data_IF_090168482773
#
_entry.id   IF_090168482773
#
_cell.length_a   1.000
_cell.length_b   1.000
_cell.length_c   1.000
_cell.angle_alpha   90.00
_cell.angle_beta   90.00
_cell.angle_gamma   90.00
#
_symmetry.space_group_name_H-M   'P 1'
#
loop_
_entity.id
_entity.type
_entity.pdbx_description
1 polymer ?
#
# COMPACT_ATOMS: atom_id res chain seq x y z
N UNK A 1 -3.40 11.44 4.76
CA UNK A 1 -2.34 10.55 3.95
C UNK A 1 -0.88 11.05 4.50
N UNK A 2 -0.21 9.74 5.47
CA UNK A 2 0.75 9.86 6.53
C UNK A 2 2.04 10.00 5.30
N UNK A 3 3.06 11.07 5.32
CA UNK A 3 4.36 10.91 5.16
C UNK A 3 5.05 10.11 5.58
N UNK A 4 5.53 9.03 4.51
CA UNK A 4 6.20 8.26 4.77
C UNK A 4 7.49 7.97 4.49
N UNK A 5 7.90 9.10 3.95
CA UNK A 5 9.40 9.48 3.34
C UNK A 5 10.31 9.64 4.54
N UNK A 6 9.00 10.68 5.52
CA UNK A 6 9.77 11.64 6.35
C UNK A 6 10.19 10.68 8.02
N UNK A 7 9.45 9.68 7.72
CA UNK A 7 10.16 8.17 9.33
C UNK A 7 10.89 8.12 8.99
N UNK A 8 11.71 7.75 7.72
CA UNK A 8 12.83 6.74 7.08
C UNK A 8 14.08 7.43 7.87
N UNK A 9 14.79 6.41 8.90
CA UNK A 9 15.84 6.85 9.87
C UNK A 9 15.47 7.15 10.98
N UNK A 10 13.96 7.49 11.32
CA UNK A 10 13.43 7.74 12.53
C UNK A 10 13.63 6.51 13.94
N UNK A 11 13.38 6.32 15.13
CA UNK A 11 12.73 5.38 15.89
C UNK A 11 11.61 5.65 16.11
N UNK A 12 11.39 3.97 16.51
CA UNK A 12 9.39 4.16 15.81
C UNK A 12 8.86 4.80 17.16
N UNK A 13 9.15 5.28 18.09
CA UNK A 13 8.62 7.01 18.91
C UNK A 13 8.55 7.85 18.17
N UNK A 14 9.38 8.14 17.88
CA UNK A 14 9.91 9.20 16.84
C UNK A 14 8.65 9.23 15.68
N UNK A 15 8.37 7.87 14.83
CA UNK A 15 7.54 7.88 13.52
C UNK A 15 6.18 8.15 13.99
N UNK A 16 5.73 7.34 15.39
CA UNK A 16 4.31 7.37 15.48
C UNK A 16 4.23 9.22 16.01
N UNK A 17 4.68 9.83 16.67
CA UNK A 17 4.86 11.01 16.53
C UNK A 17 4.46 12.15 15.48
N UNK A 18 5.37 11.85 15.20
CA UNK A 18 5.64 12.43 13.39
C UNK A 18 4.23 12.08 12.60
N UNK A 19 3.69 10.70 12.16
CA UNK A 19 2.65 9.90 11.53
C UNK A 19 1.23 11.08 12.25
N UNK A 20 0.91 11.09 13.03
CA UNK A 20 -0.09 12.20 13.29
C UNK A 20 -1.29 10.97 13.06
N UNK A 21 -2.25 11.80 12.29
CA UNK A 21 -3.65 11.00 12.05
C UNK A 21 -4.21 10.06 13.09
N UNK A 22 -4.03 10.14 14.22
CA UNK A 22 -4.31 8.89 15.53
C UNK A 22 -3.36 7.57 15.75
N UNK A 23 -2.16 7.93 15.22
CA UNK A 23 -1.26 6.83 14.86
C UNK A 23 -1.14 5.45 16.13
N UNK A 24 -1.53 4.58 16.27
CA UNK A 24 -1.74 3.49 17.32
C UNK A 24 -1.05 2.44 17.02
N UNK A 25 -0.05 1.93 17.81
CA UNK A 25 0.75 0.35 17.57
C UNK A 25 -0.37 -0.14 17.80
N UNK A 26 -0.36 -1.25 16.70
CA UNK A 26 -1.69 -2.37 17.11
C UNK A 26 -1.11 -3.74 17.35
N UNK A 27 0.60 -3.69 16.76
CA UNK A 27 1.14 -5.23 16.57
C UNK A 27 2.73 -4.71 16.26
N UNK A 28 3.49 -5.61 17.28
CA UNK A 28 5.09 -5.33 16.82
C UNK A 28 5.65 -6.46 17.60
N UNK A 29 6.04 -7.09 16.51
CA UNK A 29 7.06 -8.53 15.96
C UNK A 29 8.45 -8.33 15.85
N UNK A 30 9.19 -9.40 16.49
CA UNK A 30 10.41 -9.70 16.14
C UNK A 30 10.57 -10.44 14.81
N UNK A 31 11.36 -9.82 14.24
CA UNK A 31 12.00 -10.73 12.70
C UNK A 31 13.06 -11.59 13.04
N UNK A 32 13.25 -12.81 12.45
CA UNK A 32 14.54 -13.43 13.27
C UNK A 32 14.54 -14.11 11.72
N UNK A 33 14.94 -13.88 10.57
CA UNK A 33 15.01 -14.57 9.54
C UNK A 33 17.08 -13.65 8.97
N UNK A 34 17.42 -14.93 8.85
CA UNK A 34 18.98 -13.92 8.52
C UNK A 34 19.16 -13.99 6.97
N UNK A 35 19.65 -12.78 7.05
CA UNK A 35 20.24 -12.07 6.01
C UNK A 35 18.98 -10.71 6.04
N UNK A 36 17.82 -10.73 6.71
CA UNK A 36 16.91 -9.40 6.62
C UNK A 36 17.28 -8.52 7.29
N UNK A 37 17.63 -7.13 6.89
CA UNK A 37 18.28 -6.19 7.59
C UNK A 37 16.80 -5.41 8.14
N UNK A 38 15.71 -5.79 7.88
CA UNK A 38 14.29 -5.76 9.47
C UNK A 38 14.61 -6.70 10.33
N UNK A 39 14.67 -6.26 11.50
CA UNK A 39 15.12 -6.81 13.04
C UNK A 39 13.66 -6.95 13.06
N UNK A 40 12.36 -6.12 13.31
CA UNK A 40 11.56 -5.84 13.90
C UNK A 40 10.25 -5.32 13.29
N UNK A 41 9.02 -5.88 13.01
CA UNK A 41 8.06 -4.93 12.42
C UNK A 41 6.87 -4.68 12.96
N UNK A 42 6.57 -3.66 12.94
CA UNK A 42 5.45 -2.67 13.64
C UNK A 42 4.45 -2.41 13.23
N UNK A 43 2.99 -2.77 13.09
CA UNK A 43 1.91 -2.21 12.39
C UNK A 43 0.94 -1.13 13.35
N UNK A 44 0.50 -0.16 12.67
CA UNK A 44 0.07 1.79 13.13
C UNK A 44 -0.87 1.65 12.50
N UNK A 45 -2.15 1.68 13.75
CA UNK A 45 -3.69 2.14 12.93
C UNK A 45 -3.57 3.30 12.91
N UNK A 46 -4.09 4.07 11.89
CA UNK A 46 -4.48 5.81 11.68
C UNK A 46 -5.48 5.69 12.14
N UNK A 47 -6.53 5.69 12.97
CA UNK A 47 -7.36 5.83 13.55
C UNK A 47 -8.40 7.00 13.33
N UNK A 48 -7.70 8.16 13.08
CA UNK A 48 -8.43 9.42 12.66
C UNK A 48 -8.81 9.34 11.03
N UNK A 49 -7.99 8.47 10.22
CA UNK A 49 -8.16 8.65 8.74
C UNK A 49 -9.64 7.84 8.58
N UNK A 50 -10.12 8.25 7.37
CA UNK A 50 -11.75 7.20 6.71
C UNK A 50 -11.64 6.13 7.09
N UNK A 51 -11.82 5.54 7.33
CA UNK A 51 -11.85 3.55 7.60
C UNK A 51 -12.93 3.33 6.39
N UNK A 52 -12.92 2.35 5.94
CA UNK A 52 -13.09 1.18 4.93
C UNK A 52 -14.40 0.19 5.69
N UNK A 53 -15.53 0.25 5.51
CA UNK A 53 -15.98 -0.95 6.43
C UNK A 53 -15.92 -2.20 5.77
N UNK A 54 -15.16 -2.90 5.06
CA UNK A 54 -14.90 -4.01 4.37
C UNK A 54 -13.37 -4.33 4.48
N UNK A 55 -12.56 -3.35 4.75
CA UNK A 55 -11.07 -3.32 4.79
C UNK A 55 -10.68 -3.00 5.82
N UNK A 56 -11.55 -2.32 6.55
CA UNK A 56 -11.16 -1.07 7.51
C UNK A 56 -10.20 -0.07 7.80
N UNK A 57 -9.78 0.13 9.08
CA UNK A 57 -8.56 1.45 8.99
C UNK A 57 -7.14 1.31 8.41
N UNK A 58 -7.12 2.70 7.87
CA UNK A 58 -5.66 2.44 7.32
C UNK A 58 -4.73 2.53 8.14
N UNK A 59 -3.87 1.53 7.50
CA UNK A 59 -2.32 1.33 8.38
C UNK A 59 -1.21 1.82 7.66
N UNK A 60 -0.15 1.94 9.00
CA UNK A 60 1.31 2.01 8.46
C UNK A 60 2.02 0.71 9.05
N UNK A 61 3.19 0.09 7.88
CA UNK A 61 4.11 -0.90 8.19
C UNK A 61 5.29 -0.36 8.45
N UNK A 62 5.94 -0.32 10.30
CA UNK A 62 7.21 -0.03 9.91
C UNK A 62 8.59 -1.38 10.11
N UNK A 63 9.49 -1.35 8.99
CA UNK A 63 10.63 -2.28 9.17
C UNK A 63 11.54 -1.52 10.27
N UNK A 64 11.97 -2.17 10.83
CA UNK A 64 13.39 -1.91 12.07
C UNK A 64 14.72 -2.19 11.95
N UNK A 65 15.31 -2.18 11.53
CA UNK A 65 16.85 -2.37 11.71
C UNK A 65 17.30 -3.04 13.28
N UNK A 66 18.38 -3.42 12.90
CA UNK A 66 18.97 -3.65 14.29
C UNK A 66 18.96 -2.80 15.45
N UNK A 67 19.64 -1.35 14.85
CA UNK A 67 19.67 -0.33 16.26
C UNK A 67 18.26 0.66 16.10
N UNK A 68 16.92 0.33 15.16
CA UNK A 68 15.67 0.29 16.03
C UNK A 68 15.59 1.67 15.41
N UNK A 69 16.08 1.63 14.16
CA UNK A 69 15.98 2.46 12.62
C UNK A 69 15.21 2.07 11.70
N UNK A 70 14.31 3.06 11.62
CA UNK A 70 13.10 2.62 10.26
C UNK A 70 13.79 2.76 9.25
N UNK A 71 13.97 1.46 8.33
CA UNK A 71 14.40 1.34 6.91
C UNK A 71 13.33 0.68 6.17
N UNK A 72 12.58 0.77 6.48
CA UNK A 72 11.31 0.41 5.33
C UNK A 72 9.77 1.06 6.48
N UNK A 73 8.60 2.04 5.21
CA UNK A 73 7.99 2.39 5.46
C UNK A 73 6.82 1.92 4.45
N UNK A 74 5.66 1.68 5.40
CA UNK A 74 4.69 0.70 3.86
C UNK A 74 3.14 1.49 4.66
N UNK A 75 2.11 1.75 3.71
CA UNK A 75 0.90 2.08 4.26
C UNK A 75 0.16 1.32 3.53
N UNK A 76 -1.26 1.13 4.01
CA UNK A 76 -2.73 0.49 2.98
C UNK A 76 -4.04 0.88 3.18
N UNK A 77 -4.39 0.95 2.61
CA UNK A 77 -5.93 1.84 2.39
C UNK A 77 -6.81 1.45 1.44
N UNK A 78 -8.13 1.15 1.49
CA UNK A 78 -8.72 1.17 0.71
C UNK A 78 -8.89 2.44 -0.08
N UNK A 79 -9.42 1.99 -1.32
CA UNK A 79 -8.78 3.01 -2.69
C UNK A 79 -10.22 4.17 -2.63
N UNK A 80 -11.02 3.66 -1.67
CA UNK A 80 -12.15 4.14 -1.74
C UNK A 80 -12.38 5.59 -0.90
N UNK A 81 -11.64 5.00 0.86
CA UNK A 81 -10.66 6.08 1.15
C UNK A 81 -9.86 7.41 0.93
N UNK A 82 -9.61 6.89 -0.26
CA UNK A 82 -8.62 7.80 -1.14
C UNK A 82 -9.09 8.38 -1.94
N UNK A 83 -10.51 8.70 -2.28
CA UNK A 83 -11.19 8.88 -3.58
C UNK A 83 -11.71 8.51 -4.35
N UNK A 84 -10.66 7.13 -5.01
CA UNK A 84 -11.01 6.15 -6.12
C UNK A 84 -11.73 4.85 -6.23
N UNK A 85 -12.90 5.20 -5.01
CA UNK A 85 -13.83 3.53 -5.13
C UNK A 85 -14.52 2.97 -6.22
N UNK A 86 -14.78 4.29 -7.11
CA UNK A 86 -15.87 3.24 -8.31
C UNK A 86 -14.70 2.97 -9.41
N UNK A 87 -13.31 3.55 -9.55
CA UNK A 87 -12.54 3.15 -10.76
C UNK A 87 -12.19 1.67 -10.82
N UNK A 88 -12.43 1.22 -12.47
CA UNK A 88 -12.00 -0.04 -12.79
C UNK A 88 -10.61 -0.23 -12.50
N UNK A 89 -10.05 -1.95 -12.27
CA UNK A 89 -8.81 -1.72 -12.05
C UNK A 89 -8.00 -1.26 -13.46
N UNK A 90 -8.21 -1.32 -14.69
CA UNK A 90 -7.34 -0.72 -15.19
C UNK A 90 -6.99 0.75 -15.65
N UNK A 91 -8.39 1.47 -15.15
CA UNK A 91 -8.33 3.13 -15.13
C UNK A 91 -7.66 3.38 -13.95
N UNK A 92 -7.67 3.16 -12.79
CA UNK A 92 -7.08 3.41 -11.74
C UNK A 92 -5.44 3.31 -11.91
N UNK A 93 -5.28 2.27 -12.93
CA UNK A 93 -3.45 1.99 -13.26
C UNK A 93 -3.49 3.52 -14.07
N UNK A 94 -3.52 3.23 -15.22
CA UNK A 94 -3.01 4.02 -16.37
C UNK A 94 -4.17 4.95 -16.68
N UNK A 95 -4.93 5.10 -16.30
CA UNK A 95 -5.61 6.65 -16.20
C UNK A 95 -5.99 7.78 -15.26
N UNK A 96 -6.25 7.29 -13.99
CA UNK A 96 -5.65 7.86 -12.90
C UNK A 96 -4.83 7.86 -12.36
N UNK A 97 -3.70 6.84 -12.84
CA UNK A 97 -2.46 7.21 -11.72
C UNK A 97 -2.75 6.86 -10.21
N UNK A 98 -3.54 5.96 -9.60
CA UNK A 98 -3.71 6.02 -7.95
C UNK A 98 -2.33 5.67 -8.07
N UNK A 99 -1.78 4.83 -8.24
CA UNK A 99 -0.13 4.04 -7.44
C UNK A 99 0.78 4.94 -7.15
N UNK A 100 1.05 6.24 -8.65
CA UNK A 100 1.71 7.20 -8.36
C UNK A 100 1.11 8.57 -8.10
N UNK A 101 0.01 8.69 -7.45
CA UNK A 101 -0.72 9.96 -6.76
C UNK A 101 -0.44 9.31 -5.54
N UNK A 102 -0.83 8.45 -5.05
CA UNK A 102 -0.46 7.79 -3.53
C UNK A 102 0.78 7.52 -3.25
N UNK A 103 1.90 7.34 -3.92
CA UNK A 103 3.51 7.86 -3.36
C UNK A 103 3.58 8.73 -3.37
N UNK A 104 2.97 9.38 -4.06
CA UNK A 104 3.42 10.95 -3.87
C UNK A 104 2.68 11.73 -2.77
N UNK A 105 1.85 11.41 -2.15
CA UNK A 105 1.21 12.06 -1.06
C UNK A 105 1.35 11.49 0.36
N UNK A 106 2.38 10.54 -0.29
CA UNK A 106 3.22 9.51 1.29
C UNK A 106 4.70 10.62 1.37
N UNK A 107 4.42 11.43 0.01
CA UNK A 107 6.09 11.78 0.60
C UNK A 107 6.92 11.06 -0.67
N UNK A 108 7.01 9.89 -1.73
CA UNK A 108 7.54 9.64 -2.62
C UNK A 108 6.91 9.87 -4.42
N UNK A 109 8.30 11.31 -4.50
CA UNK A 109 8.09 11.58 -5.53
C UNK A 109 8.02 11.06 -7.11
N UNK A 110 7.06 9.53 -7.21
CA UNK A 110 6.94 8.87 -8.44
C UNK A 110 6.54 9.78 -9.74
N UNK A 111 6.76 9.79 -10.39
CA UNK A 111 6.06 10.02 -11.52
C UNK A 111 4.95 9.26 -12.54
N UNK A 112 4.03 10.34 -13.01
CA UNK A 112 2.77 9.38 -13.78
C UNK A 112 3.86 8.56 -14.86
N UNK A 113 3.16 7.28 -15.00
CA UNK A 113 3.24 6.30 -15.96
C UNK A 113 4.88 5.28 -15.42
N UNK A 114 5.07 5.66 -14.25
CA UNK A 114 5.84 4.86 -13.53
C UNK A 114 5.58 2.99 -13.06
N UNK A 115 4.14 3.04 -13.07
CA UNK A 115 3.27 2.11 -12.87
C UNK A 115 2.94 1.31 -14.11
N UNK A 116 2.94 0.23 -14.53
CA UNK A 116 2.60 0.16 -15.96
C UNK A 116 1.94 -1.40 -15.55
N UNK A 117 0.72 -1.53 -16.20
CA UNK A 117 -0.26 -2.93 -16.50
C UNK A 117 0.93 -3.82 -17.42
N UNK A 118 0.80 -5.28 -17.63
CA UNK A 118 1.05 -5.90 -18.44
C UNK A 118 -0.14 -5.80 -19.71
N UNK A 119 0.27 -6.17 -20.62
CA UNK A 119 -0.66 -6.05 -21.60
C UNK A 119 -1.52 -6.83 -21.97
N UNK A 120 -1.73 -8.19 -21.38
CA UNK A 120 -1.94 -9.56 -21.15
C UNK A 120 -2.66 -9.01 -20.12
N UNK A 121 -4.27 -9.03 -20.06
CA UNK A 121 -4.95 -9.14 -19.35
C UNK A 121 -4.95 -10.50 -17.85
N UNK A 122 -4.10 -11.39 -18.45
CA UNK A 122 -4.57 -12.64 -17.46
C UNK A 122 -3.09 -12.58 -16.86
N UNK A 123 -2.54 -11.67 -17.03
CA UNK A 123 -1.16 -11.45 -16.16
C UNK A 123 -1.61 -11.21 -14.76
N UNK A 124 -2.76 -10.01 -14.79
CA UNK A 124 -2.66 -9.65 -13.06
C UNK A 124 -4.68 -9.84 -12.83
N UNK A 125 -5.13 -11.07 -13.71
CA UNK A 125 -6.34 -11.55 -13.41
C UNK A 125 -6.80 -12.89 -13.16
N UNK A 126 -7.17 -12.94 -11.83
CA UNK A 126 -7.56 -14.49 -11.65
C UNK A 126 -8.93 -14.72 -12.09
N UNK A 127 -9.56 -15.58 -12.55
CA UNK A 127 -10.87 -16.24 -12.45
C UNK A 127 -11.14 -17.88 -11.62
N UNK A 128 -12.56 -17.79 -11.73
CA UNK A 128 -13.10 -19.17 -11.10
C UNK A 128 -12.89 -20.03 -11.68
N UNK A 129 -13.04 -21.36 -11.75
CA UNK A 129 -13.46 -22.91 -12.13
C UNK A 129 -14.05 -22.64 -13.31
N UNK A 130 -15.39 -22.00 -13.56
CA UNK A 130 -15.93 -21.62 -14.66
C UNK A 130 -15.08 -20.93 -15.96
N UNK A 131 -14.14 -20.37 -15.77
CA UNK A 131 -12.81 -19.44 -17.04
C UNK A 131 -13.62 -18.13 -16.68
N UNK A 132 -14.95 -17.95 -16.32
CA UNK A 132 -15.33 -16.26 -17.00
C UNK A 132 -15.38 -15.84 -15.75
N UNK A 133 -15.90 -15.66 -14.80
CA UNK A 133 -15.63 -15.17 -13.58
C UNK A 133 -14.97 -14.51 -12.79
N UNK A 134 -14.64 -12.97 -12.54
CA UNK A 134 -13.61 -12.50 -12.52
C UNK A 134 -13.34 -12.56 -10.62
N UNK A 135 -12.61 -13.11 -10.11
CA UNK A 135 -12.53 -13.84 -8.79
C UNK A 135 -11.68 -12.00 -8.26
N UNK A 136 -10.59 -11.80 -9.05
CA UNK A 136 -9.31 -11.11 -8.10
C UNK A 136 -8.78 -10.62 -9.49
N UNK A 137 -8.45 -9.07 -9.21
CA UNK A 137 -7.46 -8.28 -10.01
C UNK A 137 -6.22 -7.77 -9.22
N UNK A 138 -4.99 -8.10 -9.68
CA UNK A 138 -3.86 -7.76 -8.45
C UNK A 138 -2.52 -7.67 -9.58
N UNK A 139 -1.83 -6.56 -9.25
CA UNK A 139 -0.44 -6.19 -9.66
C UNK A 139 0.53 -6.19 -8.78
N UNK A 140 1.40 -5.63 -8.64
CA UNK A 140 2.80 -5.68 -7.98
C UNK A 140 3.67 -4.58 -8.95
N UNK A 141 4.35 -3.22 -8.60
CA UNK A 141 5.27 -2.31 -9.33
C UNK A 141 6.05 -1.85 -8.37
N UNK A 142 6.95 -1.57 -8.99
CA UNK A 142 8.44 -1.30 -8.33
C UNK A 142 9.48 -0.38 -9.20
N UNK A 143 10.29 0.26 -8.34
CA UNK A 143 10.89 1.18 -9.19
C UNK A 143 11.75 2.26 -8.23
N UNK A 144 12.76 3.24 -8.66
CA UNK A 144 13.50 3.80 -7.65
C UNK A 144 13.31 5.39 -8.08
N UNK A 145 13.15 6.18 -6.83
CA UNK A 145 13.05 7.54 -7.17
C UNK A 145 14.23 8.11 -6.28
N UNK A 146 14.45 9.25 -6.64
CA UNK A 146 15.67 10.54 -5.46
C UNK A 146 14.82 10.71 -4.90
N UNK A 147 15.03 11.03 -3.17
CA UNK A 147 14.23 11.53 -2.00
C UNK A 147 15.50 12.30 -1.23
N UNK A 148 15.51 13.79 -2.07
CA UNK A 148 16.54 15.05 -0.99
C UNK A 148 17.75 14.57 -1.45
N UNK A 149 18.20 14.14 -2.56
CA UNK A 149 19.54 13.61 -3.19
C UNK A 149 20.00 12.13 -3.04
N UNK A 150 19.23 11.06 -2.65
CA UNK A 150 19.39 9.85 -1.97
C UNK A 150 18.64 9.11 -3.19
N UNK A 151 18.79 7.71 -3.38
CA UNK A 151 17.91 6.65 -3.95
C UNK A 151 17.59 5.98 -3.37
N UNK A 152 15.99 5.96 -3.51
CA UNK A 152 15.48 4.45 -2.83
C UNK A 152 14.80 4.05 -3.25
N UNK A 153 14.51 2.65 -3.28
CA UNK A 153 13.25 1.61 -3.80
C UNK A 153 11.95 1.49 -3.51
N UNK A 154 10.62 1.62 -4.49
CA UNK A 154 9.64 1.75 -3.85
C UNK A 154 9.21 0.62 -4.72
N UNK A 155 7.90 0.17 -3.40
CA UNK A 155 7.33 -0.64 -4.07
C UNK A 155 5.57 -0.52 -4.26
N UNK A 156 4.58 -1.11 -4.67
CA UNK A 156 3.28 -0.88 -4.50
C UNK A 156 2.47 -2.23 -5.17
N UNK A 157 1.22 -2.48 -4.27
CA UNK A 157 0.29 -3.36 -4.77
C UNK A 157 -1.07 -2.95 -4.86
N UNK A 158 -1.62 -2.72 -6.03
CA UNK A 158 -3.44 -2.78 -6.30
C UNK A 158 -3.87 -4.04 -6.32
N UNK A 159 -4.88 -3.80 -5.34
CA UNK A 159 -5.47 -5.29 -5.42
C UNK A 159 -7.10 -5.14 -5.15
N UNK A 160 -8.03 -5.96 -6.40
CA UNK A 160 -9.44 -5.81 -6.01
C UNK A 160 -9.72 -7.22 -6.13
N UNK A 161 -10.52 -7.31 -4.82
CA UNK A 161 -11.03 -8.92 -4.72
C UNK A 161 -12.64 -8.73 -4.65
N UNK A 162 -13.05 -9.66 -5.95
CA UNK A 162 -14.44 -9.70 -6.50
C UNK A 162 -15.64 -10.76 -5.32
N UNK A 163 -14.31 -11.41 -4.42
CA UNK A 163 -15.40 -12.70 -4.20
C UNK A 163 -16.81 -12.33 -3.42
N UNK A 164 -16.48 -11.19 -2.26
CA UNK A 164 -17.56 -10.77 -2.46
C UNK A 164 -18.88 -10.14 -2.77
N UNK A 165 -18.14 -9.34 -3.54
CA UNK A 165 -19.16 -9.14 -4.56
C UNK A 165 -20.24 -10.14 -5.57
N UNK A 166 -19.16 -11.37 -6.36
CA UNK A 166 -19.90 -11.64 -6.61
C UNK A 166 -21.24 -12.83 -5.73
N UNK A 167 -20.82 -12.76 -4.39
CA UNK A 167 -21.25 -13.83 -3.62
C UNK A 167 -22.54 -12.95 -3.25
N UNK A 168 -23.40 -11.69 -3.31
CA UNK A 168 -24.00 -10.85 -3.40
C UNK A 168 -24.21 -10.11 -4.32
N UNK A 169 -24.05 -10.31 -5.34
CA UNK A 169 -24.45 -9.90 -6.84
C UNK A 169 -24.02 -8.50 -6.53
N UNK A 170 -23.60 -7.75 -6.04
CA UNK A 170 -23.49 -6.17 -5.56
C UNK A 170 -22.06 -5.60 -5.80
N UNK A 171 -21.67 -4.66 -6.84
CA UNK A 171 -20.00 -4.49 -7.25
C UNK A 171 -19.96 -3.36 -6.35
N UNK A 172 -20.80 -2.45 -5.87
CA UNK A 172 -20.47 -1.90 -4.67
C UNK A 172 -19.58 -2.61 -3.09
N UNK A 173 -19.95 -3.94 -3.33
CA UNK A 173 -19.28 -5.05 -2.44
C UNK A 173 -17.96 -5.15 -2.74
N UNK A 174 -17.02 -4.88 -3.84
CA UNK A 174 -15.92 -5.17 -4.25
C UNK A 174 -14.91 -4.25 -3.06
N UNK A 175 -13.65 -4.98 -2.51
CA UNK A 175 -12.75 -4.87 -1.82
C UNK A 175 -11.50 -4.62 -2.64
N UNK A 176 -11.33 -3.40 -2.74
CA UNK A 176 -10.02 -2.37 -3.37
C UNK A 176 -8.77 -1.86 -2.33
N UNK A 177 -8.10 -2.80 -2.30
CA UNK A 177 -6.69 -1.86 -1.53
C UNK A 177 -5.57 -1.51 -2.28
N UNK A 178 -4.66 -0.52 -1.57
CA UNK A 178 -3.51 -0.17 -2.33
C UNK A 178 -2.51 -0.41 -0.75
N UNK A 179 -1.31 -0.78 -1.16
CA UNK A 179 -0.19 -1.24 -0.48
C UNK A 179 0.77 -0.22 -1.42
N UNK A 180 1.20 0.52 -0.17
CA UNK A 180 2.95 1.01 -0.81
C UNK A 180 3.97 1.29 -0.10
N UNK A 181 5.21 1.15 -0.38
CA UNK A 181 6.55 0.99 0.40
C UNK A 181 7.31 1.69 0.21
N UNK A 182 8.00 2.22 0.88
CA UNK A 182 9.86 2.68 0.79
C UNK A 182 10.58 2.51 1.43
N UNK A 183 11.69 2.15 0.87
CA UNK A 183 12.88 1.80 1.66
C UNK A 183 14.28 2.73 1.73
N UNK A 184 14.73 2.48 3.10
CA UNK A 184 15.32 3.83 3.14
C UNK A 184 17.10 3.80 2.14
#
# INVERSE_FOLDING_TARGET
MPNLASVLGMTQDQAVEQLKHGATVTSSKDVNEEGNAVKKSVTIALTTEPADTRSGTPSVYLGLNEDGKIIQAGYSAATASLGYGSLSFADAVKNEHVVEKTLRDAGVPVVDGAATLPTDKTAYSTYATDGTTLVKENCSFSGQVDINGASHDWSSVLLYDYSTANASGNLADTIRIIYIYVNA
#
